data_IF_892425457337
#
_entry.id   IF_892425457337
#
_cell.length_a   1.000
_cell.length_b   1.000
_cell.length_c   1.000
_cell.angle_alpha   90.00
_cell.angle_beta   90.00
_cell.angle_gamma   90.00
#
_symmetry.space_group_name_H-M   'P 1'
#
loop_
_entity.id
_entity.type
_entity.pdbx_description
1 polymer ?
#
# COMPACT_ATOMS: atom_id res chain seq x y z
N UNK A 1 -2.87 7.66 -15.49
CA UNK A 1 -1.56 7.91 -14.50
C UNK A 1 -1.77 6.84 -13.49
N UNK A 2 -0.38 5.85 -13.98
CA UNK A 2 -0.48 4.55 -13.46
C UNK A 2 -0.19 4.75 -11.61
N UNK A 3 -1.03 4.20 -10.92
CA UNK A 3 -0.69 4.70 -9.55
C UNK A 3 0.27 3.10 -8.54
N UNK A 4 0.70 2.54 -9.72
CA UNK A 4 1.45 1.66 -9.65
C UNK A 4 2.62 1.63 -10.47
N UNK A 5 4.05 1.42 -10.64
CA UNK A 5 5.40 1.07 -11.31
C UNK A 5 5.04 -0.05 -11.29
N UNK A 6 4.08 -0.81 -12.64
CA UNK A 6 4.53 -2.07 -13.15
C UNK A 6 5.96 -2.11 -13.93
N UNK A 7 6.92 -2.46 -13.48
CA UNK A 7 7.93 -2.58 -14.17
C UNK A 7 8.98 -3.81 -13.64
N UNK A 8 8.03 -5.00 -13.49
CA UNK A 8 9.33 -5.74 -13.05
C UNK A 8 9.81 -6.81 -14.70
N UNK A 9 10.72 -6.04 -15.50
CA UNK A 9 11.29 -6.33 -16.40
C UNK A 9 11.97 -7.93 -16.51
N UNK A 10 11.53 -8.88 -17.47
CA UNK A 10 12.18 -9.87 -17.89
C UNK A 10 13.41 -10.39 -17.53
N UNK A 11 13.50 -11.19 -17.04
CA UNK A 11 14.92 -11.71 -16.39
C UNK A 11 14.66 -12.96 -17.50
N UNK A 12 15.70 -13.01 -18.78
CA UNK A 12 15.65 -14.02 -19.35
C UNK A 12 16.08 -15.57 -18.76
N UNK A 13 15.25 -16.59 -19.25
CA UNK A 13 15.27 -18.02 -18.46
C UNK A 13 16.19 -18.95 -19.82
N UNK A 14 17.37 -19.07 -19.56
CA UNK A 14 18.65 -20.07 -20.02
C UNK A 14 19.84 -20.02 -19.15
N UNK A 15 19.55 -21.29 -18.45
CA UNK A 15 21.41 -22.02 -18.55
C UNK A 15 20.99 -22.88 -17.64
N UNK A 16 21.19 -24.05 -18.22
CA UNK A 16 21.97 -25.65 -17.54
C UNK A 16 21.11 -26.24 -16.36
N UNK A 17 20.89 -27.05 -17.09
CA UNK A 17 20.23 -28.72 -16.23
C UNK A 17 22.33 -29.57 -15.75
N UNK A 18 21.52 -29.63 -15.24
CA UNK A 18 22.88 -31.14 -14.48
C UNK A 18 23.29 -31.15 -12.68
N UNK A 19 22.47 -31.59 -12.19
CA UNK A 19 23.15 -32.78 -10.80
C UNK A 19 22.41 -33.28 -10.09
N UNK A 20 22.15 -34.44 -10.15
CA UNK A 20 21.12 -34.76 -9.61
C UNK A 20 21.56 -35.19 -8.04
N UNK A 21 20.96 -35.04 -7.60
CA UNK A 21 21.28 -35.25 -5.91
C UNK A 21 19.89 -35.34 -4.97
N UNK A 22 19.09 -36.24 -5.21
CA UNK A 22 17.31 -36.36 -4.32
C UNK A 22 18.06 -35.84 -2.68
N UNK A 23 17.74 -35.00 -2.05
CA UNK A 23 17.41 -34.29 -0.91
C UNK A 23 15.80 -33.57 -1.09
N UNK A 24 14.77 -34.63 -0.58
CA UNK A 24 13.74 -34.44 -0.59
C UNK A 24 13.63 -33.78 0.67
N UNK A 25 13.49 -32.32 0.43
CA UNK A 25 13.23 -31.16 1.44
C UNK A 25 11.44 -31.16 1.06
N UNK A 26 11.34 -31.42 2.55
CA UNK A 26 9.43 -30.77 2.28
C UNK A 26 9.21 -29.23 2.07
N UNK A 27 9.24 -28.99 0.71
CA UNK A 27 9.00 -27.38 0.25
C UNK A 27 7.67 -27.37 1.11
N UNK A 28 7.47 -26.52 2.46
CA UNK A 28 6.30 -26.07 2.90
C UNK A 28 5.80 -25.32 2.09
N UNK A 29 4.67 -26.10 1.34
CA UNK A 29 3.85 -25.26 0.47
C UNK A 29 3.48 -24.26 1.22
N UNK A 30 3.60 -23.01 1.04
CA UNK A 30 3.23 -21.61 2.06
C UNK A 30 2.18 -21.56 0.99
N UNK A 31 0.87 -22.07 1.86
CA UNK A 31 -0.23 -21.68 1.27
C UNK A 31 -0.29 -20.44 1.13
N UNK A 32 -0.50 -19.47 -0.04
CA UNK A 32 -0.66 -18.06 0.25
C UNK A 32 -2.02 -18.25 0.53
N UNK A 33 -1.86 -17.00 1.67
CA UNK A 33 -3.35 -16.52 1.99
C UNK A 33 -4.56 -16.56 1.54
N UNK A 34 -5.59 -16.70 1.70
CA UNK A 34 -7.07 -17.08 0.69
C UNK A 34 -7.74 -15.55 0.76
N UNK A 35 -7.54 -14.89 1.73
CA UNK A 35 -7.96 -13.43 1.27
C UNK A 35 -6.98 -12.52 0.54
N UNK A 36 -6.16 -12.94 0.29
CA UNK A 36 -5.07 -12.22 -0.35
C UNK A 36 -5.22 -12.65 -1.78
N UNK A 37 -5.02 -13.59 -1.90
CA UNK A 37 -5.46 -14.55 -3.52
C UNK A 37 -6.75 -13.74 -3.87
N UNK A 38 -7.79 -14.07 -2.94
CA UNK A 38 -8.98 -12.82 -3.35
C UNK A 38 -9.08 -11.64 -3.44
N UNK A 39 -8.58 -11.14 -2.87
CA UNK A 39 -8.02 -9.58 -2.97
C UNK A 39 -7.29 -9.28 -4.29
N UNK A 40 -6.52 -9.93 -4.86
CA UNK A 40 -6.08 -9.92 -6.03
C UNK A 40 -6.63 -10.54 -7.20
N UNK A 41 -7.35 -11.44 -7.43
CA UNK A 41 -7.90 -11.90 -8.34
C UNK A 41 -9.29 -10.47 -8.49
N UNK A 42 -9.71 -9.91 -7.73
CA UNK A 42 -10.70 -8.87 -7.43
C UNK A 42 -10.25 -7.37 -8.30
N UNK A 43 -8.68 -7.63 -8.03
CA UNK A 43 -8.07 -6.26 -8.36
C UNK A 43 -7.65 -7.00 -10.04
N UNK A 44 -7.25 -7.81 -10.26
CA UNK A 44 -6.73 -8.57 -11.65
C UNK A 44 -8.09 -8.01 -12.88
N UNK A 45 -9.26 -8.48 -11.65
CA UNK A 45 -9.96 -8.37 -12.89
C UNK A 45 -11.05 -6.71 -13.43
N UNK A 46 -10.26 -5.89 -12.25
CA UNK A 46 -11.18 -4.61 -12.76
C UNK A 46 -9.62 -3.93 -13.59
N UNK A 47 -8.54 -4.59 -13.29
CA UNK A 47 -7.16 -3.75 -14.12
C UNK A 47 -7.29 -4.29 -15.33
N UNK A 48 -7.73 -5.54 -15.56
CA UNK A 48 -7.95 -6.14 -17.29
C UNK A 48 -9.34 -5.67 -17.49
N UNK A 49 -10.10 -4.81 -16.96
CA UNK A 49 -11.36 -4.72 -17.60
C UNK A 49 -12.37 -5.34 -17.80
N UNK A 50 -12.19 -6.75 -16.99
CA UNK A 50 -13.27 -7.99 -16.59
C UNK A 50 -14.35 -7.71 -16.16
N UNK A 51 -14.29 -6.52 -15.20
CA UNK A 51 -15.70 -6.43 -13.90
C UNK A 51 -16.31 -5.64 -15.09
N UNK A 52 -18.06 -6.22 -14.83
CA UNK A 52 -19.26 -6.02 -15.70
C UNK A 52 -19.64 -4.35 -15.14
N UNK A 53 -19.86 -4.15 -16.34
CA UNK A 53 -20.29 -2.49 -16.03
C UNK A 53 -21.56 -2.53 -15.31
N UNK A 54 -21.14 -1.27 -14.18
CA UNK A 54 -22.10 -1.07 -13.22
C UNK A 54 -22.49 -1.95 -12.35
N UNK A 55 -21.56 -2.60 -12.06
CA UNK A 55 -21.24 -3.65 -10.90
C UNK A 55 -20.44 -2.52 -10.03
N UNK A 56 -20.34 -4.14 -8.69
CA UNK A 56 -19.75 -3.05 -7.55
C UNK A 56 -18.86 -4.70 -7.18
N UNK A 57 -17.67 -4.51 -6.78
CA UNK A 57 -16.81 -5.37 -6.58
C UNK A 57 -16.22 -4.68 -4.95
N UNK A 58 -16.96 -6.23 -3.96
CA UNK A 58 -16.59 -5.56 -2.43
C UNK A 58 -15.36 -5.96 -2.25
N UNK A 59 -14.16 -5.52 -1.56
CA UNK A 59 -12.82 -5.54 -0.71
C UNK A 59 -13.42 -5.94 0.83
N UNK A 60 -13.27 -6.99 1.47
CA UNK A 60 -13.39 -7.32 2.98
C UNK A 60 -12.40 -6.38 3.58
N UNK A 61 -12.01 -5.94 4.83
CA UNK A 61 -11.23 -5.47 5.81
C UNK A 61 -9.80 -6.64 5.76
N UNK A 62 -10.18 -7.91 5.98
CA UNK A 62 -9.62 -8.77 6.04
C UNK A 62 -8.56 -8.92 4.10
N UNK A 63 -9.27 -8.76 3.29
CA UNK A 63 -8.62 -8.78 1.86
C UNK A 63 -7.24 -7.63 1.50
N UNK A 64 -8.03 -6.14 2.21
CA UNK A 64 -7.38 -5.07 1.98
C UNK A 64 -6.20 -5.59 3.05
N UNK A 65 -6.39 -5.63 4.42
CA UNK A 65 -5.19 -6.11 4.92
C UNK A 65 -4.19 -7.38 4.81
N UNK A 66 -4.72 -8.19 3.91
CA UNK A 66 -3.60 -9.14 3.54
C UNK A 66 -3.09 -8.87 2.26
N UNK A 67 -4.12 -8.26 1.28
CA UNK A 67 -3.43 -7.59 -0.05
C UNK A 67 -1.82 -6.36 0.84
N UNK A 68 -1.94 -5.57 1.47
CA UNK A 68 -1.28 -4.72 2.20
C UNK A 68 -0.12 -5.08 2.68
N UNK A 69 -0.10 -6.26 3.51
CA UNK A 69 1.28 -6.97 3.87
C UNK A 69 1.72 -7.93 3.01
N UNK A 70 0.91 -7.62 1.80
CA UNK A 70 2.29 -8.75 0.78
C UNK A 70 3.04 -7.49 -0.01
N UNK A 71 1.85 -6.69 -0.13
CA UNK A 71 2.11 -5.63 -1.01
C UNK A 71 3.12 -4.53 -0.84
N UNK A 72 2.89 -3.96 0.28
CA UNK A 72 3.54 -2.48 1.04
C UNK A 72 4.98 -3.31 1.01
N UNK A 73 5.53 -3.91 1.35
CA UNK A 73 7.19 -5.05 1.19
C UNK A 73 7.28 -4.68 0.30
N UNK A 74 6.99 -4.82 -0.75
CA UNK A 74 7.27 -4.72 -2.10
C UNK A 74 8.08 -3.40 -2.79
N UNK A 75 7.54 -2.02 -2.05
CA UNK A 75 7.33 -0.88 -2.18
C UNK A 75 8.29 -0.20 -1.19
N UNK A 76 8.23 -1.16 0.30
CA UNK A 76 9.11 -0.53 1.37
C UNK A 76 9.31 -1.23 1.98
N UNK A 77 10.92 -2.12 1.13
CA UNK A 77 11.20 -3.28 1.87
C UNK A 77 11.53 -3.52 3.26
N UNK A 78 12.29 -2.40 3.85
CA UNK A 78 12.74 -2.62 5.04
C UNK A 78 11.99 -1.03 5.76
N UNK A 79 11.92 -1.48 7.11
CA UNK A 79 11.86 -0.53 8.17
C UNK A 79 10.13 -0.18 8.60
N UNK A 80 9.60 -1.29 7.70
CA UNK A 80 8.04 -0.86 7.87
C UNK A 80 7.57 -2.58 8.73
N UNK A 81 7.04 -3.27 9.86
CA UNK A 81 6.18 -4.30 9.76
C UNK A 81 4.87 -4.09 10.85
N UNK A 82 4.31 -4.77 10.91
CA UNK A 82 2.89 -4.90 12.36
C UNK A 82 1.63 -4.21 11.07
N UNK A 83 1.85 -3.92 9.83
CA UNK A 83 0.94 -3.37 8.98
C UNK A 83 -0.83 -3.47 9.36
N UNK A 84 -1.64 -3.00 9.42
CA UNK A 84 -3.36 -2.72 9.54
C UNK A 84 -3.42 -1.84 8.80
N UNK A 85 -4.93 -2.16 7.85
CA UNK A 85 -5.77 -1.33 7.79
C UNK A 85 -6.88 -1.32 8.51
N UNK A 86 -7.77 -0.33 8.89
CA UNK A 86 -9.09 -0.41 9.32
C UNK A 86 -9.92 0.69 8.69
N UNK A 87 -10.96 0.18 7.87
CA UNK A 87 -11.96 0.90 7.19
C UNK A 87 -12.94 1.09 8.31
N UNK A 88 -13.60 2.75 7.95
CA UNK A 88 -14.56 3.35 8.76
C UNK A 88 -15.55 3.60 7.12
N UNK A 89 -16.26 4.70 8.12
CA UNK A 89 -17.13 5.59 7.05
C UNK A 89 -16.99 6.21 6.47
N UNK A 90 -16.46 6.47 4.91
CA UNK A 90 -15.82 7.49 4.47
C UNK A 90 -14.01 7.70 5.27
N UNK A 91 -13.54 6.76 5.81
CA UNK A 91 -12.48 7.11 6.10
C UNK A 91 -11.41 5.41 6.11
N UNK A 92 -10.41 5.66 5.65
CA UNK A 92 -9.30 4.80 6.03
C UNK A 92 -8.14 4.90 7.07
N UNK A 93 -8.14 4.34 8.08
CA UNK A 93 -6.58 4.28 9.12
C UNK A 93 -5.98 3.34 8.71
N UNK A 94 -4.70 3.26 8.53
CA UNK A 94 -3.22 2.64 8.43
C UNK A 94 -2.53 2.67 10.05
N UNK A 95 -2.19 1.90 10.32
CA UNK A 95 -1.59 1.73 11.50
C UNK A 95 -0.10 0.97 11.09
N UNK A 96 1.02 0.91 11.93
CA UNK A 96 2.24 -0.02 11.10
C UNK A 96 3.02 0.92 12.59
N UNK A 97 4.46 -0.73 12.95
CA UNK A 97 5.45 0.00 13.23
C UNK A 97 6.88 0.56 12.20
N UNK A 98 7.12 1.11 12.65
CA UNK A 98 8.25 1.86 11.13
C UNK A 98 9.49 2.07 11.53
N UNK A 99 10.46 2.17 11.09
CA UNK A 99 12.01 2.37 11.41
C UNK A 99 11.92 3.03 10.34
N UNK A 100 11.85 4.59 10.55
CA UNK A 100 12.27 5.62 9.42
C UNK A 100 13.74 5.59 9.10
N UNK A 101 14.92 5.26 10.17
CA UNK A 101 15.96 5.17 9.26
C UNK A 101 16.20 4.10 8.61
N UNK A 102 15.72 2.76 8.96
CA UNK A 102 16.07 1.86 7.86
C UNK A 102 15.29 2.26 6.69
N UNK A 103 14.52 2.73 6.63
CA UNK A 103 13.78 2.89 5.02
C UNK A 103 14.55 3.89 4.32
N UNK A 104 15.17 4.86 5.43
CA UNK A 104 15.68 5.67 4.39
C UNK A 104 17.06 5.62 3.78
N UNK A 105 17.72 4.85 4.79
CA UNK A 105 19.04 3.60 4.14
C UNK A 105 18.66 2.53 3.12
N UNK A 106 17.40 1.78 2.79
CA UNK A 106 16.73 1.34 2.18
C UNK A 106 16.81 2.04 0.61
N UNK A 107 16.75 3.29 0.62
CA UNK A 107 16.26 4.58 -0.26
C UNK A 107 17.92 4.70 -0.90
N UNK A 108 18.91 4.57 -0.08
CA UNK A 108 20.13 4.96 -0.38
C UNK A 108 20.02 6.54 0.18
N UNK A 109 19.31 7.01 0.86
CA UNK A 109 19.39 8.21 1.51
C UNK A 109 20.75 8.37 2.96
N UNK A 110 21.26 9.03 2.87
CA UNK A 110 21.94 9.49 3.85
C UNK A 110 21.11 10.35 5.05
N UNK A 111 21.71 10.40 5.85
CA UNK A 111 20.45 10.94 7.06
C UNK A 111 21.35 11.66 8.14
N UNK A 112 21.37 13.14 8.19
CA UNK A 112 22.34 13.52 8.90
C UNK A 112 22.21 13.37 10.62
N UNK A 113 23.48 13.51 11.43
CA UNK A 113 23.11 13.28 12.67
C UNK A 113 22.48 13.42 13.28
N UNK A 114 22.09 14.78 13.66
CA UNK A 114 20.92 15.32 14.53
C UNK A 114 19.44 14.63 14.11
N UNK A 115 19.13 13.96 12.49
CA UNK A 115 18.03 13.72 12.37
C UNK A 115 17.88 12.14 12.68
N UNK A 116 19.06 11.72 12.60
CA UNK A 116 19.28 10.29 12.84
C UNK A 116 19.07 10.33 14.43
N UNK A 117 19.31 10.80 15.32
CA UNK A 117 19.08 11.05 16.55
C UNK A 117 17.08 11.15 17.01
N UNK A 118 16.97 11.70 16.50
CA UNK A 118 15.25 12.09 16.36
C UNK A 118 14.10 11.02 15.83
N UNK A 119 14.66 10.29 14.96
CA UNK A 119 13.97 8.85 14.27
C UNK A 119 14.53 7.85 14.35
N UNK A 120 15.61 7.88 15.21
CA UNK A 120 15.96 6.64 15.81
C UNK A 120 14.91 5.79 16.48
N UNK A 121 15.12 4.32 15.84
CA UNK A 121 14.57 2.94 16.34
C UNK A 121 12.43 2.66 15.57
N UNK A 122 12.08 1.48 16.17
CA UNK A 122 10.31 1.66 15.86
C UNK A 122 9.75 2.61 16.17
N UNK A 123 8.95 3.22 15.58
CA UNK A 123 7.89 3.80 16.37
C UNK A 123 6.66 3.63 15.82
N UNK A 124 5.60 3.33 16.58
CA UNK A 124 3.84 3.17 16.09
C UNK A 124 3.37 4.39 15.19
N UNK A 125 3.18 4.42 13.74
CA UNK A 125 2.91 5.11 13.31
C UNK A 125 1.66 4.84 12.46
N UNK A 126 0.66 5.97 12.67
CA UNK A 126 -0.90 6.06 12.51
C UNK A 126 -1.34 6.84 11.50
N UNK A 127 -1.58 6.81 10.44
CA UNK A 127 -2.64 7.19 9.27
C UNK A 127 -3.73 7.68 9.14
N UNK A 128 -4.58 8.42 9.26
CA UNK A 128 -6.20 8.49 8.94
C UNK A 128 -6.30 9.60 7.78
N UNK A 129 -7.12 8.85 6.75
CA UNK A 129 -7.45 9.55 5.54
C UNK A 129 -9.16 9.33 5.32
N UNK A 130 -9.57 10.55 4.65
CA UNK A 130 -10.96 10.66 4.46
C UNK A 130 -10.80 10.35 2.75
N UNK A 131 -11.78 9.54 2.32
CA UNK A 131 -11.97 9.45 0.86
C UNK A 131 -13.08 9.77 0.11
N UNK A 132 -13.09 10.52 -0.45
CA UNK A 132 -14.33 11.22 -1.56
C UNK A 132 -14.14 10.76 -2.75
N UNK A 133 -15.36 10.28 -3.45
CA UNK A 133 -15.09 9.59 -4.75
C UNK A 133 -16.55 9.41 -5.64
N UNK A 134 -16.32 10.03 -7.19
CA UNK A 134 -17.39 10.26 -7.54
C UNK A 134 -17.21 10.29 -8.94
N UNK A 135 -18.24 10.04 -10.28
CA UNK A 135 -17.49 10.26 -11.14
C UNK A 135 -16.37 10.23 -12.05
N UNK A 136 -15.72 8.73 -11.66
CA UNK A 136 -14.67 9.17 -12.21
C UNK A 136 -13.21 9.49 -11.59
N UNK A 137 -13.95 10.30 -10.43
CA UNK A 137 -12.62 11.25 -9.52
C UNK A 137 -12.44 10.63 -8.37
N UNK A 138 -11.74 11.09 -7.52
CA UNK A 138 -11.56 10.57 -5.94
C UNK A 138 -9.95 11.54 -5.77
N UNK A 139 -10.29 11.74 -4.50
CA UNK A 139 -9.49 12.78 -3.66
C UNK A 139 -9.64 11.92 -2.34
N UNK A 140 -8.02 11.59 -1.71
CA UNK A 140 -7.57 11.46 -0.45
C UNK A 140 -7.40 12.61 0.18
N UNK A 141 -7.99 13.12 1.78
CA UNK A 141 -7.54 13.42 2.09
C UNK A 141 -6.53 13.22 3.72
N UNK A 142 -5.65 13.56 3.69
CA UNK A 142 -5.15 13.25 4.63
C UNK A 142 -5.72 13.82 6.19
N UNK A 143 -6.11 13.64 7.04
CA UNK A 143 -7.03 14.28 8.65
C UNK A 143 -6.12 14.04 9.65
N UNK A 144 -5.28 12.89 9.55
CA UNK A 144 -4.83 12.99 10.86
C UNK A 144 -3.46 11.89 10.41
N UNK A 145 -2.32 12.18 11.43
CA UNK A 145 -0.88 11.26 11.47
C UNK A 145 -0.54 11.32 13.16
N UNK A 146 -0.12 10.43 13.56
CA UNK A 146 0.12 10.22 14.71
C UNK A 146 1.38 9.50 14.81
N UNK A 147 2.29 9.97 15.70
CA UNK A 147 3.58 8.99 15.57
C UNK A 147 3.85 9.27 17.13
N UNK A 148 4.35 7.69 17.57
CA UNK A 148 4.52 7.62 19.18
C UNK A 148 3.37 7.77 19.46
N UNK A 149 1.87 8.19 19.40
CA UNK A 149 0.72 8.30 19.80
C UNK A 149 0.62 9.73 19.86
N UNK A 150 1.71 10.57 19.52
CA UNK A 150 1.62 11.77 19.56
C UNK A 150 0.91 12.24 18.06
N UNK A 151 -0.28 13.50 18.22
CA UNK A 151 -0.74 14.01 16.79
C UNK A 151 0.36 14.70 16.04
N UNK A 152 0.80 14.44 15.09
CA UNK A 152 2.19 15.40 14.38
C UNK A 152 1.55 16.85 14.25
N UNK A 153 2.22 17.64 14.34
CA UNK A 153 1.87 18.86 14.27
C UNK A 153 2.49 19.18 12.42
N UNK A 154 2.07 20.26 11.93
CA UNK A 154 1.93 20.81 10.54
C UNK A 154 3.37 20.75 10.15
N UNK A 155 3.91 21.11 11.18
CA UNK A 155 5.60 20.91 10.80
C UNK A 155 6.59 19.81 10.45
N UNK A 156 6.00 19.12 11.66
CA UNK A 156 6.28 17.17 11.91
C UNK A 156 5.39 16.40 10.13
N UNK A 157 4.54 16.74 10.06
CA UNK A 157 4.04 16.02 9.28
C UNK A 157 4.25 16.63 7.80
N UNK A 158 4.59 18.04 7.55
CA UNK A 158 5.26 18.39 6.15
C UNK A 158 6.67 17.55 5.96
N UNK A 159 7.66 17.31 6.97
CA UNK A 159 8.87 17.06 7.04
C UNK A 159 8.48 14.97 6.70
N UNK A 160 7.67 14.49 7.60
CA UNK A 160 7.44 13.26 7.14
C UNK A 160 6.72 12.76 5.70
N UNK A 161 5.68 13.71 5.14
CA UNK A 161 5.53 13.90 3.87
C UNK A 161 6.93 13.85 2.44
N UNK A 162 7.56 14.24 3.21
CA UNK A 162 8.83 15.30 2.29
C UNK A 162 9.73 14.47 2.31
N UNK A 163 9.95 13.85 3.77
CA UNK A 163 11.61 13.11 3.51
C UNK A 163 11.11 11.80 3.60
N UNK A 164 10.22 11.19 3.40
CA UNK A 164 9.63 9.62 3.41
C UNK A 164 8.15 9.28 2.21
N UNK A 165 7.54 10.23 2.52
CA UNK A 165 6.57 9.71 1.51
C UNK A 165 6.55 10.16 -0.27
N UNK A 166 6.85 11.28 -0.41
CA UNK A 166 6.98 11.48 -2.09
C UNK A 166 8.65 11.28 -2.73
N UNK A 167 9.49 11.05 -1.53
CA UNK A 167 10.75 10.05 -2.57
C UNK A 167 9.84 8.60 -2.84
N UNK A 168 8.67 8.20 -2.38
CA UNK A 168 8.40 6.53 -3.07
C UNK A 168 7.31 6.94 -3.96
N UNK A 169 6.71 8.16 -3.73
CA UNK A 169 5.31 8.48 -4.65
C UNK A 169 5.46 9.74 -5.02
N UNK A 170 6.74 9.69 -5.99
CA UNK A 170 6.16 11.66 -6.35
C UNK A 170 5.22 11.59 -7.15
N UNK A 171 4.33 11.37 -7.45
CA UNK A 171 3.45 11.69 -8.34
C UNK A 171 2.08 11.47 -7.39
N UNK A 172 2.26 11.54 -6.06
CA UNK A 172 0.91 11.71 -5.38
C UNK A 172 0.07 13.11 -5.04
N UNK A 173 -0.70 12.80 -5.37
CA UNK A 173 -1.88 14.15 -4.90
C UNK A 173 -2.21 13.44 -3.26
N UNK A 174 -1.94 14.20 -2.88
CA UNK A 174 -2.67 14.17 -1.45
C UNK A 174 -3.85 15.60 -1.17
N UNK A 175 -4.64 15.57 -0.43
CA UNK A 175 -5.51 16.32 -0.37
C UNK A 175 -5.85 17.23 -2.11
N UNK A 176 -5.72 16.44 -3.34
CA UNK A 176 -5.93 16.95 -4.52
C UNK A 176 -6.77 15.77 -5.18
N UNK A 177 -7.46 16.18 -6.06
CA UNK A 177 -8.53 15.07 -6.89
C UNK A 177 -7.33 14.60 -7.95
N UNK A 178 -7.95 13.61 -8.23
CA UNK A 178 -7.02 12.28 -9.32
C UNK A 178 -8.24 11.59 -9.80
N UNK A 179 -7.69 11.46 -11.08
CA UNK A 179 -8.54 10.46 -12.18
C UNK A 179 -8.37 8.55 -11.59
N UNK A 180 -9.72 8.77 -11.54
CA UNK A 180 -9.76 6.60 -11.48
C UNK A 180 -9.47 6.03 -12.23
N UNK A 181 -8.94 5.04 -12.64
CA UNK A 181 -8.46 4.40 -13.68
C UNK A 181 -9.10 2.62 -14.15
N UNK A 182 -9.11 2.56 -14.95
CA UNK A 182 -10.08 1.40 -15.27
C UNK A 182 -11.54 0.70 -14.70
N UNK A 183 -12.31 2.10 -15.93
CA UNK A 183 -13.33 2.25 -15.74
C UNK A 183 -14.15 2.71 -14.54
N UNK A 184 -13.17 2.79 -13.54
CA UNK A 184 -13.70 2.90 -11.58
C UNK A 184 -14.49 3.97 -12.01
N UNK A 185 -15.79 3.99 -11.35
CA UNK A 185 -16.66 5.45 -11.20
C UNK A 185 -16.79 5.52 -9.82
N UNK A 186 -16.22 5.04 -8.75
CA UNK A 186 -16.27 5.64 -7.89
C UNK A 186 -15.48 4.55 -6.31
N UNK A 187 -14.85 4.74 -5.19
CA UNK A 187 -14.60 3.85 -4.39
C UNK A 187 -15.65 4.95 -2.97
N UNK A 188 -16.00 3.55 -2.66
CA UNK A 188 -16.92 3.88 -1.28
C UNK A 188 -16.49 3.15 -0.07
N UNK A 189 -15.91 3.73 0.75
CA UNK A 189 -15.35 3.06 2.30
C UNK A 189 -16.56 3.08 3.34
N UNK A 190 -17.11 1.71 3.75
CA UNK A 190 -18.06 1.53 4.92
C UNK A 190 -16.94 1.06 6.13
N UNK A 191 -17.51 0.47 7.07
CA UNK A 191 -16.41 -0.24 8.07
C UNK A 191 -16.70 -1.71 7.65
N UNK A 192 -15.25 -1.87 8.22
CA UNK A 192 -15.08 -3.50 7.69
C UNK A 192 -14.78 -3.69 5.96
N UNK A 193 -15.15 -2.25 5.45
CA UNK A 193 -15.35 -2.90 3.83
C UNK A 193 -14.79 -1.50 2.80
N UNK A 194 -14.21 -1.85 1.65
CA UNK A 194 -14.02 -1.08 0.41
C UNK A 194 -14.75 -1.58 -0.59
N UNK A 195 -15.63 -0.50 -1.30
CA UNK A 195 -16.52 -0.96 -2.53
C UNK A 195 -16.14 -0.47 -3.53
N UNK A 196 -15.51 -0.99 -4.73
CA UNK A 196 -15.41 -0.41 -6.26
C UNK A 196 -16.33 -0.55 -6.80
N UNK A 197 -17.22 0.61 -7.10
CA UNK A 197 -18.20 0.75 -8.38
C UNK A 197 -17.68 1.35 -9.77
N UNK A 198 -17.87 0.32 -10.96
CA UNK A 198 -17.39 0.05 -12.24
C UNK A 198 -18.07 0.59 -12.94
N UNK A 199 -18.46 1.97 -13.86
CA UNK A 199 -18.99 2.63 -14.75
C UNK A 199 -20.15 1.71 -15.51
N UNK A 200 -21.28 2.18 -16.36
CA UNK A 200 -21.96 1.75 -16.55
C UNK A 200 -21.37 1.55 -18.26
#
# INVERSE_FOLDING_TARGET
MRLWPTNVSHVNLRFLAAICCSVVLPVALQSADPAYETARKKLDMIEEGRAPRGSVVNFTGAEVNAWARVRIPEIVPQGIRDMRAELGQGTATGSAMVDFLKMRQAQGMTTGWFLTKLIEGERPLKVTVRVESSGGHCTVFLTRVELSNVVATKTVLDFLLKAFFLPLYPDAHINEPFDLDYNMERIELRPGMARVVIKK
#
